data_IF_708192436249
#
_entry.id   IF_708192436249
#
_cell.length_a   1.000
_cell.length_b   1.000
_cell.length_c   1.000
_cell.angle_alpha   90.00
_cell.angle_beta   90.00
_cell.angle_gamma   90.00
#
_symmetry.space_group_name_H-M   'P 1'
#
loop_
_entity.id
_entity.type
_entity.pdbx_description
1 polymer ?
#
# COMPACT_ATOMS: atom_id res chain seq x y z
N UNK A 1 2.51 -32.57 0.48
CA UNK A 1 2.91 -30.94 0.36
C UNK A 1 2.52 -30.45 -0.66
N UNK A 2 1.54 -29.30 -0.04
CA UNK A 2 0.72 -28.75 -1.15
C UNK A 2 1.84 -28.09 -2.17
N UNK A 3 1.61 -27.82 -3.23
CA UNK A 3 2.85 -27.37 -4.22
C UNK A 3 1.88 -25.94 -4.89
N UNK A 4 1.58 -24.93 -3.93
CA UNK A 4 1.42 -24.02 -4.78
C UNK A 4 1.89 -22.81 -5.01
N UNK A 5 1.58 -22.33 -6.29
CA UNK A 5 2.32 -21.98 -7.19
C UNK A 5 1.16 -20.24 -7.36
N UNK A 6 1.79 -19.21 -6.82
CA UNK A 6 1.80 -17.69 -7.12
C UNK A 6 1.54 -17.20 -8.14
N UNK A 7 0.33 -17.12 -8.66
CA UNK A 7 0.49 -16.64 -10.38
C UNK A 7 0.05 -14.94 -10.69
N UNK A 8 -0.84 -14.23 -10.20
CA UNK A 8 -1.15 -13.27 -10.92
C UNK A 8 -2.24 -12.71 -10.34
N UNK A 9 -2.98 -11.29 -10.38
CA UNK A 9 -4.33 -10.59 -9.81
C UNK A 9 -5.00 -11.42 -10.96
N UNK A 10 -6.35 -11.69 -10.48
CA UNK A 10 -7.35 -11.77 -11.60
C UNK A 10 -7.70 -10.24 -11.53
N UNK A 11 -8.43 -9.49 -10.56
CA UNK A 11 -9.22 -8.67 -10.33
C UNK A 11 -8.89 -7.20 -9.02
N UNK A 12 -9.16 -6.41 -8.54
CA UNK A 12 -9.07 -5.46 -8.08
C UNK A 12 -10.41 -3.97 -8.16
N UNK A 13 -10.41 -4.13 -6.87
CA UNK A 13 -11.65 -2.60 -6.59
C UNK A 13 -11.49 -2.21 -5.39
N UNK A 14 -11.31 -0.32 -5.50
CA UNK A 14 -11.14 0.46 -4.39
C UNK A 14 -12.51 0.89 -3.68
N UNK A 15 -12.29 1.19 -2.50
CA UNK A 15 -13.89 1.44 -1.78
C UNK A 15 -13.21 2.78 -1.18
N UNK A 16 -14.08 3.54 -1.38
CA UNK A 16 -13.61 5.34 -0.73
C UNK A 16 -14.45 4.99 0.25
N UNK A 17 -14.96 4.80 1.83
CA UNK A 17 -15.86 5.07 2.65
C UNK A 17 -16.70 4.12 2.09
N UNK A 18 -16.14 2.79 2.21
CA UNK A 18 -17.31 1.99 1.69
C UNK A 18 -18.03 1.72 0.19
N UNK A 19 -17.74 2.99 -0.51
CA UNK A 19 -18.26 3.47 -1.47
C UNK A 19 -17.31 2.74 -2.73
N UNK A 20 -17.80 1.81 -3.67
CA UNK A 20 -16.97 1.42 -4.67
C UNK A 20 -16.94 2.67 -5.67
N UNK A 21 -15.14 2.55 -5.88
CA UNK A 21 -14.64 4.00 -6.66
C UNK A 21 -14.50 3.47 -8.42
N UNK A 22 -15.54 3.69 -8.59
CA UNK A 22 -16.11 3.34 -10.80
C UNK A 22 -14.99 3.83 -11.22
N UNK A 23 -14.55 3.09 -12.24
CA UNK A 23 -13.70 3.73 -13.72
C UNK A 23 -12.03 3.71 -12.93
N UNK A 24 -11.48 3.17 -11.92
CA UNK A 24 -9.88 2.99 -12.07
C UNK A 24 -10.07 2.08 -12.81
N UNK A 25 -8.56 2.52 -14.05
CA UNK A 25 -7.98 1.49 -14.70
C UNK A 25 -6.86 0.86 -14.05
N UNK A 26 -6.13 1.68 -12.90
CA UNK A 26 -4.56 1.02 -12.51
C UNK A 26 -4.70 1.46 -11.35
N UNK A 27 -4.14 0.61 -10.42
CA UNK A 27 -3.72 1.53 -9.06
C UNK A 27 -2.36 0.64 -8.64
N UNK A 28 -1.09 1.93 -8.09
CA UNK A 28 0.16 0.33 -7.41
C UNK A 28 -0.60 1.09 -6.34
N UNK A 29 -0.09 -0.51 -5.57
CA UNK A 29 -0.32 -0.83 -3.91
C UNK A 29 1.53 0.04 -3.80
N UNK A 30 0.94 0.43 -2.29
CA UNK A 30 2.31 1.49 -1.53
C UNK A 30 3.39 1.24 -1.37
N UNK A 31 4.69 1.01 -1.60
CA UNK A 31 6.00 0.44 -1.40
C UNK A 31 6.73 0.78 -0.06
N UNK A 32 7.42 -0.08 0.50
CA UNK A 32 7.78 -0.27 1.87
C UNK A 32 9.18 0.48 1.66
N UNK A 33 9.72 1.49 1.44
CA UNK A 33 11.27 1.45 1.40
C UNK A 33 11.80 2.42 2.81
N UNK A 34 12.37 1.72 3.18
CA UNK A 34 13.00 2.24 5.05
C UNK A 34 14.10 3.59 4.39
N UNK A 35 13.89 4.43 5.51
CA UNK A 35 15.33 5.44 5.37
C UNK A 35 16.20 4.53 5.90
N UNK A 36 17.08 5.36 5.45
CA UNK A 36 18.65 4.61 5.39
C UNK A 36 19.59 5.81 5.78
N UNK A 37 20.57 5.83 6.81
CA UNK A 37 21.93 6.57 7.22
C UNK A 37 23.03 5.97 6.91
N UNK A 38 24.08 6.09 6.03
CA UNK A 38 25.49 5.95 6.43
C UNK A 38 26.08 5.76 7.95
N UNK A 39 26.77 4.78 7.96
CA UNK A 39 27.40 4.22 9.44
C UNK A 39 28.70 3.63 8.86
N UNK A 40 29.89 4.78 9.68
CA UNK A 40 31.18 4.25 8.97
C UNK A 40 31.75 4.07 10.33
N UNK A 41 33.05 4.25 10.96
CA UNK A 41 34.10 4.55 11.74
C UNK A 41 35.15 3.33 12.33
N UNK A 42 35.83 3.25 13.48
CA UNK A 42 36.43 2.49 13.76
C UNK A 42 35.57 1.42 14.27
N UNK A 43 36.01 0.24 13.86
CA UNK A 43 35.39 -0.93 14.00
C UNK A 43 34.64 -1.70 12.72
N UNK A 44 34.28 -1.03 12.21
CA UNK A 44 33.50 -1.08 10.75
C UNK A 44 34.54 -0.98 9.54
N UNK A 45 34.67 -1.83 8.81
CA UNK A 45 36.15 -2.28 7.33
C UNK A 45 34.90 -2.05 6.14
N UNK A 46 34.80 -0.85 6.17
CA UNK A 46 33.35 0.37 5.59
C UNK A 46 32.92 0.79 5.42
N UNK A 47 31.52 1.38 4.02
CA UNK A 47 30.72 1.88 4.96
C UNK A 47 28.98 1.21 4.53
N UNK A 48 28.73 1.32 5.49
CA UNK A 48 27.74 0.54 5.66
C UNK A 48 26.15 1.03 5.25
N UNK A 49 25.14 1.13 4.64
CA UNK A 49 23.94 2.47 4.33
C UNK A 49 22.59 1.77 5.51
N UNK A 50 22.77 1.89 6.77
CA UNK A 50 22.21 0.86 7.64
C UNK A 50 20.45 1.84 7.46
N UNK A 51 19.48 1.08 7.46
CA UNK A 51 18.20 1.32 7.86
C UNK A 51 17.75 1.60 8.95
N UNK A 52 17.19 2.45 9.08
CA UNK A 52 16.69 3.03 10.62
C UNK A 52 15.65 2.30 10.84
N UNK A 53 15.26 1.74 11.81
CA UNK A 53 14.10 0.65 12.36
C UNK A 53 12.83 1.62 12.35
N UNK A 54 11.82 1.10 11.57
CA UNK A 54 10.35 1.20 11.08
C UNK A 54 10.46 2.70 10.74
N UNK A 55 11.22 3.18 10.42
CA UNK A 55 10.92 4.56 9.14
C UNK A 55 10.79 4.35 7.96
N UNK A 56 9.96 4.37 7.61
CA UNK A 56 9.83 4.89 6.11
C UNK A 56 9.83 5.87 5.18
N UNK A 57 10.07 5.97 4.24
CA UNK A 57 10.51 6.99 2.99
C UNK A 57 8.56 7.25 2.85
N UNK A 58 8.41 8.74 1.90
CA UNK A 58 6.80 8.58 1.42
C UNK A 58 6.50 7.25 1.56
N UNK A 59 5.89 7.22 1.32
CA UNK A 59 4.78 6.01 1.44
C UNK A 59 3.63 6.80 0.14
N UNK A 60 3.27 6.45 -0.79
CA UNK A 60 2.26 6.87 -2.05
C UNK A 60 1.54 5.62 -2.29
N UNK A 61 0.30 5.90 -2.45
CA UNK A 61 -1.09 5.04 -3.37
C UNK A 61 -0.87 5.83 -4.59
N UNK A 62 -0.96 5.13 -5.99
CA UNK A 62 -1.43 6.00 -7.01
C UNK A 62 -2.35 5.35 -7.44
N UNK A 63 -3.61 6.20 -8.34
CA UNK A 63 -4.59 5.69 -8.62
C UNK A 63 -4.97 6.77 -9.99
N UNK A 64 -4.95 5.41 -11.09
CA UNK A 64 -5.42 5.94 -12.47
C UNK A 64 -6.64 5.73 -13.28
N UNK A 65 -7.50 7.05 -13.60
CA UNK A 65 -9.08 6.79 -13.70
C UNK A 65 -8.63 7.08 -15.44
N UNK A 66 -9.98 6.22 -16.36
CA UNK A 66 -9.94 6.52 -17.65
C UNK A 66 -10.33 7.91 -17.91
N UNK A 67 -11.36 8.10 -17.29
CA UNK A 67 -11.53 9.50 -17.19
C UNK A 67 -11.85 10.90 -15.81
N UNK A 68 -12.00 11.45 -15.65
CA UNK A 68 -12.65 12.76 -14.56
C UNK A 68 -13.49 11.88 -13.90
N UNK A 69 -14.05 11.75 -12.87
CA UNK A 69 -15.09 11.13 -12.33
C UNK A 69 -15.13 11.96 -11.12
N UNK A 70 -16.44 12.32 -10.54
CA UNK A 70 -17.04 12.80 -9.20
C UNK A 70 -16.00 11.95 -8.27
N UNK A 71 -15.78 10.76 -8.11
CA UNK A 71 -14.76 10.51 -7.18
C UNK A 71 -13.83 10.85 -6.91
N UNK A 72 -12.80 10.83 -8.45
CA UNK A 72 -11.63 11.38 -8.52
C UNK A 72 -11.95 12.94 -7.75
N UNK A 73 -12.70 13.86 -8.46
CA UNK A 73 -12.68 15.35 -7.34
C UNK A 73 -12.43 14.90 -5.51
N UNK A 74 -14.00 13.86 -5.54
CA UNK A 74 -13.63 13.95 -4.25
C UNK A 74 -13.03 13.60 -3.20
N UNK A 75 -11.36 12.84 -3.73
CA UNK A 75 -10.13 12.58 -3.46
C UNK A 75 -9.05 13.77 -3.47
N UNK A 76 -9.59 14.73 -3.81
CA UNK A 76 -8.59 16.19 -3.73
C UNK A 76 -9.44 16.56 -2.46
N UNK A 77 -9.91 16.64 -2.18
CA UNK A 77 -10.72 17.49 -0.84
C UNK A 77 -9.13 17.24 0.25
N UNK A 78 -9.01 17.96 1.20
CA UNK A 78 -7.85 18.58 1.60
C UNK A 78 -8.12 17.47 3.40
N UNK A 79 -8.66 16.66 3.30
CA UNK A 79 -8.59 15.56 4.59
C UNK A 79 -8.03 14.01 4.34
N UNK A 80 -7.89 13.14 5.33
CA UNK A 80 -7.53 12.16 5.15
C UNK A 80 -9.20 11.29 4.95
N UNK A 81 -8.79 10.18 3.60
CA UNK A 81 -9.69 9.38 3.44
C UNK A 81 -9.63 7.50 3.33
N UNK A 82 -10.23 7.16 4.17
CA UNK A 82 -9.86 5.68 4.32
C UNK A 82 -10.99 5.29 3.23
N UNK A 83 -9.67 4.56 2.39
CA UNK A 83 -9.70 3.45 1.42
C UNK A 83 -9.55 1.89 1.58
N UNK A 84 -10.40 1.19 1.05
CA UNK A 84 -10.14 -0.07 0.96
C UNK A 84 -9.95 -0.83 -0.23
N UNK A 85 -8.56 -1.51 -0.48
CA UNK A 85 -8.65 -2.00 -1.74
C UNK A 85 -8.47 -3.42 -1.98
N UNK A 86 -9.21 -4.30 -2.11
CA UNK A 86 -9.47 -5.98 -2.64
C UNK A 86 -9.27 -6.28 -3.90
N UNK A 87 -8.20 -7.27 -4.14
CA UNK A 87 -7.69 -7.54 -4.91
C UNK A 87 -7.92 -9.22 -4.66
N UNK A 88 -8.27 -9.85 -5.89
CA UNK A 88 -8.60 -11.85 -5.88
C UNK A 88 -7.30 -11.94 -6.85
N UNK A 89 -6.09 -12.77 -5.69
CA UNK A 89 -4.86 -13.17 -6.43
C UNK A 89 -5.16 -15.20 -6.87
N UNK A 90 -4.99 -15.22 -8.08
CA UNK A 90 -5.12 -16.25 -8.46
C UNK A 90 -3.78 -17.64 -8.43
N UNK A 91 -3.78 -18.06 -7.54
CA UNK A 91 -2.45 -19.72 -7.60
C UNK A 91 -2.96 -20.91 -7.76
N UNK A 92 -2.40 -21.97 -8.79
CA UNK A 92 -2.41 -23.11 -9.02
C UNK A 92 -1.73 -24.04 -7.95
N UNK A 93 -2.44 -24.96 -7.61
CA UNK A 93 -1.98 -25.94 -6.46
C UNK A 93 -1.48 -27.14 -7.70
N UNK A 94 -0.45 -27.18 -8.08
CA UNK A 94 0.46 -28.55 -8.59
C UNK A 94 0.37 -29.74 -7.53
N UNK A 95 -0.38 -29.74 -6.85
CA UNK A 95 -0.42 -31.38 -6.17
C UNK A 95 -2.12 -31.82 -6.66
N UNK A 96 -3.00 -30.81 -6.53
CA UNK A 96 -4.59 -31.15 -6.74
C UNK A 96 -4.87 -30.79 -8.34
N UNK A 97 -3.86 -30.52 -9.30
CA UNK A 97 -4.10 -30.02 -10.12
C UNK A 97 -5.65 -28.64 -10.74
N UNK A 98 -5.60 -27.69 -9.68
CA UNK A 98 -6.74 -26.88 -9.60
C UNK A 98 -5.99 -25.41 -9.15
N UNK A 99 -6.89 -24.44 -9.85
CA UNK A 99 -7.00 -23.12 -9.48
C UNK A 99 -7.35 -23.15 -8.29
N UNK A 100 -6.49 -21.94 -7.20
CA UNK A 100 -7.50 -21.24 -6.25
C UNK A 100 -7.11 -19.69 -5.95
N UNK A 101 -8.44 -18.96 -5.51
CA UNK A 101 -7.91 -17.53 -5.53
C UNK A 101 -7.67 -17.46 -3.52
N UNK A 102 -6.83 -16.01 -3.51
CA UNK A 102 -6.88 -15.77 -2.16
C UNK A 102 -7.00 -14.41 -2.94
N UNK A 103 -7.74 -13.73 -1.27
CA UNK A 103 -7.87 -12.28 -1.48
C UNK A 103 -6.73 -11.56 -0.51
N UNK A 104 -6.12 -10.35 -1.60
CA UNK A 104 -5.46 -9.51 -0.60
C UNK A 104 -6.52 -8.07 -0.40
N UNK A 105 -6.51 -7.92 0.69
CA UNK A 105 -6.75 -6.86 1.35
C UNK A 105 -6.17 -5.82 1.68
N UNK A 106 -6.33 -4.22 1.52
CA UNK A 106 -5.23 -3.58 2.06
C UNK A 106 -5.95 -2.21 2.48
N UNK A 107 -6.19 -1.53 4.22
CA UNK A 107 -6.48 -0.99 4.33
C UNK A 107 -5.34 0.66 4.32
N UNK A 108 -6.09 1.51 4.13
CA UNK A 108 -5.25 2.50 3.71
C UNK A 108 -5.74 3.92 4.58
N UNK A 109 -5.28 4.90 4.99
CA UNK A 109 -5.51 6.21 5.52
C UNK A 109 -4.92 7.11 4.44
N UNK A 110 -5.44 7.99 3.93
CA UNK A 110 -5.02 8.40 2.50
C UNK A 110 -5.26 10.41 2.74
N UNK A 111 -4.00 10.72 2.37
CA UNK A 111 -3.70 12.20 2.34
C UNK A 111 -3.37 12.57 -0.08
N UNK A 112 -4.52 13.48 0.16
CA UNK A 112 -4.03 14.22 -1.24
C UNK A 112 -2.90 14.36 -1.05
N UNK A 113 -2.18 14.10 -2.48
CA UNK A 113 -0.61 14.63 -3.02
C UNK A 113 -0.74 15.63 -4.16
N UNK A 114 -0.88 14.55 -5.45
CA UNK A 114 -0.79 15.28 -6.94
C UNK A 114 -1.86 14.89 -7.33
N UNK A 115 -2.59 15.59 -7.95
CA UNK A 115 -4.00 15.06 -9.03
C UNK A 115 -3.39 15.81 -10.21
N UNK A 116 -3.83 14.75 -11.43
CA UNK A 116 -4.09 15.15 -12.50
C UNK A 116 -4.71 14.93 -13.40
N UNK A 117 -5.19 15.94 -14.39
CA UNK A 117 -6.87 15.79 -14.29
C UNK A 117 -6.39 14.91 -15.73
N UNK A 118 -5.36 14.83 -16.93
CA UNK A 118 -4.92 14.22 -17.61
C UNK A 118 -5.12 15.18 -18.92
N UNK A 119 -5.23 14.30 -20.08
CA UNK A 119 -5.45 15.38 -21.83
C UNK A 119 -6.83 14.51 -22.21
N UNK A 120 -7.31 16.37 -22.84
CA UNK A 120 -7.97 16.01 -23.90
C UNK A 120 -8.03 16.09 -25.20
N UNK A 121 -8.42 14.25 -25.68
CA UNK A 121 -7.94 13.68 -27.16
C UNK A 121 -9.06 12.55 -27.22
N UNK A 122 -9.87 13.12 -28.38
CA UNK A 122 -10.93 12.88 -29.29
C UNK A 122 -10.68 11.04 -29.55
N UNK A 123 -11.47 10.06 -28.80
CA UNK A 123 -11.18 8.85 -29.13
C UNK A 123 -10.20 8.01 -28.13
N UNK A 124 -9.87 8.53 -27.19
CA UNK A 124 -8.71 8.64 -26.38
C UNK A 124 -9.18 8.91 -24.76
N UNK A 125 -8.26 7.67 -24.31
CA UNK A 125 -8.59 7.56 -22.54
C UNK A 125 -7.91 9.15 -21.87
N UNK A 126 -8.33 10.06 -20.90
CA UNK A 126 -7.75 10.76 -20.22
C UNK A 126 -6.61 10.82 -19.77
N UNK A 127 -6.76 9.65 -19.05
CA UNK A 127 -5.38 9.46 -18.11
C UNK A 127 -5.51 10.42 -16.85
N UNK A 128 -6.43 10.59 -16.09
CA UNK A 128 -6.65 11.05 -15.03
C UNK A 128 -5.88 10.20 -13.78
N UNK A 129 -4.83 10.82 -13.09
CA UNK A 129 -4.52 9.94 -12.20
C UNK A 129 -4.21 11.32 -10.42
N UNK A 130 -4.29 10.23 -9.64
CA UNK A 130 -4.18 11.01 -7.99
C UNK A 130 -3.32 10.23 -7.54
N UNK A 131 -2.30 10.83 -6.72
CA UNK A 131 -1.09 10.29 -5.65
C UNK A 131 -1.48 10.86 -4.49
N UNK A 132 -1.74 9.69 -3.61
CA UNK A 132 -1.99 9.88 -2.26
C UNK A 132 -0.75 9.52 -1.44
N UNK A 133 -0.34 10.26 -0.38
CA UNK A 133 0.40 9.70 0.61
C UNK A 133 0.13 9.04 2.04
N UNK A 134 0.45 8.00 2.14
CA UNK A 134 0.16 6.97 3.62
C UNK A 134 0.49 6.74 4.66
N UNK A 135 0.03 7.70 5.53
CA UNK A 135 0.17 7.70 6.82
C UNK A 135 0.08 6.30 7.59
N UNK A 136 -0.71 5.76 7.05
CA UNK A 136 -1.10 4.20 7.46
C UNK A 136 -1.41 3.23 6.99
N UNK A 137 -1.08 1.93 6.77
CA UNK A 137 -1.70 0.79 6.28
C UNK A 137 -1.75 -0.41 6.97
N UNK A 138 -2.30 -1.26 5.73
CA UNK A 138 -3.19 -2.80 6.82
C UNK A 138 -3.08 -3.53 5.36
N UNK A 139 -2.35 -4.58 5.74
CA UNK A 139 -2.58 -5.91 4.49
C UNK A 139 -2.58 -6.32 5.49
N UNK A 140 -3.55 -7.53 4.70
CA UNK A 140 -4.50 -8.96 4.97
C UNK A 140 -4.24 -8.89 3.71
N UNK A 141 -3.82 -10.66 4.03
CA UNK A 141 -4.03 -11.96 3.02
C UNK A 141 -4.73 -13.34 3.71
N UNK A 142 -5.76 -13.22 3.04
CA UNK A 142 -7.11 -14.36 3.20
C UNK A 142 -7.18 -14.18 4.54
N UNK A 143 -7.36 -13.22 5.20
CA UNK A 143 -8.49 -12.92 6.32
C UNK A 143 -7.67 -12.33 7.49
N UNK A 144 -5.97 -12.51 7.02
CA UNK A 144 -4.89 -12.88 7.92
C UNK A 144 -4.07 -11.70 7.72
N UNK A 145 -4.11 -10.61 9.30
CA UNK A 145 -3.39 -9.19 8.94
C UNK A 145 -1.53 -9.66 8.98
N UNK A 146 -1.13 -8.82 7.80
CA UNK A 146 0.28 -9.38 7.33
C UNK A 146 1.12 -8.24 7.94
N UNK A 147 0.78 -7.35 7.55
CA UNK A 147 1.70 -5.87 7.21
C UNK A 147 0.24 -4.87 8.50
N UNK A 148 1.37 -4.33 9.61
CA UNK A 148 0.60 -2.93 9.96
C UNK A 148 1.57 -1.81 10.23
N UNK A 149 1.61 -0.84 9.35
CA UNK A 149 2.00 0.69 9.79
C UNK A 149 1.35 1.43 10.19
N UNK A 150 2.17 1.99 11.11
CA UNK A 150 1.35 3.24 11.83
C UNK A 150 2.68 4.32 11.61
N UNK A 151 2.96 5.20 10.77
CA UNK A 151 4.21 6.46 11.13
C UNK A 151 3.86 6.81 11.94
N UNK A 152 2.83 7.85 12.16
CA UNK A 152 2.72 8.57 13.23
C UNK A 152 1.97 8.08 14.90
N UNK A 153 1.82 6.76 15.05
CA UNK A 153 1.96 6.00 16.22
C UNK A 153 2.93 5.28 16.47
N UNK A 154 3.83 4.94 15.78
CA UNK A 154 5.01 4.48 15.40
C UNK A 154 4.89 2.65 16.12
N UNK A 155 3.76 2.15 14.92
CA UNK A 155 3.46 1.09 14.81
C UNK A 155 3.73 0.38 13.69
N UNK A 156 4.78 -0.85 13.52
CA UNK A 156 5.13 -0.96 12.53
C UNK A 156 5.05 -3.33 12.78
N UNK A 157 3.88 -3.82 12.32
CA UNK A 157 4.17 -5.03 12.40
C UNK A 157 4.23 -6.06 11.26
N UNK A 158 4.84 -6.99 11.32
CA UNK A 158 4.94 -7.88 9.99
C UNK A 158 4.54 -9.38 11.10
N UNK A 159 3.25 -9.62 10.48
CA UNK A 159 3.06 -11.91 11.00
C UNK A 159 2.76 -11.49 12.41
N UNK A 160 1.92 -10.34 12.68
CA UNK A 160 1.75 -10.07 14.76
C UNK A 160 3.19 -9.50 15.52
N UNK A 161 4.28 -9.62 15.13
CA UNK A 161 5.39 -9.35 15.44
C UNK A 161 5.63 -7.44 15.76
N UNK A 162 5.62 -6.69 16.68
CA UNK A 162 5.79 -5.29 16.90
C UNK A 162 6.89 -5.22 16.95
N UNK A 163 7.50 -4.39 15.65
CA UNK A 163 9.03 -3.98 15.64
C UNK A 163 9.53 -2.78 16.48
N UNK A 164 8.20 -1.93 16.58
CA UNK A 164 8.30 -0.81 17.00
C UNK A 164 8.05 -0.78 18.78
N UNK A 165 7.44 -1.37 19.10
CA UNK A 165 7.04 -1.72 20.40
C UNK A 165 8.13 -0.97 21.73
N UNK A 166 9.35 -1.62 21.53
CA UNK A 166 10.53 -0.90 22.59
C UNK A 166 10.81 0.15 22.02
N UNK A 167 10.70 0.88 20.84
CA UNK A 167 11.13 2.20 20.77
C UNK A 167 9.90 2.99 21.16
N UNK A 168 8.33 2.75 21.29
CA UNK A 168 7.37 3.41 22.00
C UNK A 168 7.66 3.62 23.36
N UNK A 169 7.91 2.24 23.71
CA UNK A 169 8.50 2.01 25.58
C UNK A 169 9.30 3.05 25.77
N UNK A 170 10.61 3.57 25.22
CA UNK A 170 11.80 4.55 25.20
C UNK A 170 11.68 5.98 24.92
N UNK A 171 10.14 5.99 24.27
CA UNK A 171 9.62 7.18 23.96
C UNK A 171 8.92 7.26 25.20
N UNK A 172 8.49 6.79 26.11
CA UNK A 172 7.64 6.99 26.85
C UNK A 172 5.77 7.15 26.21
N UNK A 173 5.84 6.40 25.30
CA UNK A 173 4.49 6.86 24.35
C UNK A 173 3.55 5.50 24.92
N UNK A 174 2.59 6.08 25.54
CA UNK A 174 1.77 4.92 26.11
C UNK A 174 0.46 4.30 25.25
#
# INVERSE_FOLDING_TARGET
MSNIIPEKGINFKVYLEGRDLLGIAEGTIPNLEEMTSEVKGAGIAGVIDSPVLGHFNSTTLSLTWRTVTSDFIKLTAHRTHNLDLYSSLQQYDAGLGIYKTVQLHVYLKAIPKTGTTGNLVVGDVQGTQMELEIPYMKIELDGKERIELDKLNYIFKVDGVDYLAQVRSDLAMN
#
